data_IF_174723187593
#
_entry.id   IF_174723187593
#
_cell.length_a   1.000
_cell.length_b   1.000
_cell.length_c   1.000
_cell.angle_alpha   90.00
_cell.angle_beta   90.00
_cell.angle_gamma   90.00
#
_symmetry.space_group_name_H-M   'P 1'
#
loop_
_entity.id
_entity.type
_entity.pdbx_description
1 polymer ?
#
# COMPACT_ATOMS: atom_id res chain seq x y z
N UNK A 1 8.81 7.90 0.59
CA UNK A 1 9.88 8.06 -0.46
C UNK A 1 8.45 8.01 -1.32
N UNK A 2 8.36 9.09 -2.53
CA UNK A 2 7.35 9.35 -3.56
C UNK A 2 7.45 7.88 -4.12
N UNK A 3 8.24 7.31 -5.08
CA UNK A 3 8.21 6.04 -5.51
C UNK A 3 7.64 5.61 -5.46
N UNK A 4 6.42 4.00 -6.24
CA UNK A 4 6.15 2.62 -6.21
C UNK A 4 6.66 1.92 -5.19
N UNK A 5 5.59 1.47 -4.39
CA UNK A 5 6.74 0.45 -3.28
C UNK A 5 7.09 1.60 -2.40
N UNK A 6 7.29 2.56 -2.37
CA UNK A 6 8.12 3.38 -1.20
C UNK A 6 6.92 4.42 -0.28
N UNK A 7 6.87 3.92 1.12
CA UNK A 7 5.63 4.74 1.88
C UNK A 7 6.33 6.02 2.70
N UNK A 8 5.30 6.91 2.79
CA UNK A 8 5.91 8.23 3.59
C UNK A 8 4.90 8.60 4.52
N UNK A 9 4.95 8.56 5.87
CA UNK A 9 4.00 8.34 6.51
C UNK A 9 2.27 7.54 6.61
N UNK A 10 2.02 6.34 6.58
CA UNK A 10 1.45 5.21 6.19
C UNK A 10 0.90 5.06 7.39
N UNK A 11 -0.56 5.31 7.78
CA UNK A 11 -1.62 5.10 8.64
C UNK A 11 -2.38 4.29 8.78
N UNK A 12 -2.61 3.64 7.74
CA UNK A 12 -3.43 2.64 8.07
C UNK A 12 -3.36 1.49 6.49
N UNK A 13 -3.71 0.53 6.98
CA UNK A 13 -3.61 -1.03 6.05
C UNK A 13 -4.81 -1.89 6.12
N UNK A 14 -5.28 -2.33 4.85
CA UNK A 14 -6.15 -3.59 4.66
C UNK A 14 -5.94 -4.98 4.04
N UNK A 15 -6.77 -6.07 4.05
CA UNK A 15 -5.89 -6.52 2.86
C UNK A 15 -7.97 -6.90 1.82
N UNK A 16 -7.89 -7.07 0.83
CA UNK A 16 -8.74 -7.35 0.14
C UNK A 16 -9.25 -9.07 -0.02
N UNK A 17 -9.95 -9.40 -0.50
CA UNK A 17 -10.68 -11.02 -0.65
C UNK A 17 -9.81 -12.06 -1.07
N UNK A 18 -8.61 -11.43 -2.32
CA UNK A 18 -7.71 -11.48 -3.17
C UNK A 18 -6.48 -11.88 -2.27
N UNK A 19 -6.35 -11.44 -1.19
CA UNK A 19 -4.88 -10.58 -0.37
C UNK A 19 -4.34 -9.87 -0.94
N UNK A 20 -4.69 -9.42 -1.33
CA UNK A 20 -3.78 -7.70 -2.20
C UNK A 20 -3.83 -6.95 -1.02
N UNK A 21 -2.49 -6.11 -0.34
CA UNK A 21 -2.68 -5.12 0.31
C UNK A 21 -2.47 -3.94 0.12
N UNK A 22 -3.50 -2.85 0.65
CA UNK A 22 -3.95 -1.59 0.42
C UNK A 22 -3.40 -0.70 2.03
N UNK A 23 -2.01 0.12 1.12
CA UNK A 23 -1.97 1.06 2.68
C UNK A 23 -2.23 2.38 2.08
N UNK A 24 -2.69 3.23 3.20
CA UNK A 24 -3.07 4.30 3.03
C UNK A 24 -1.49 5.21 3.96
N UNK A 25 -1.05 5.95 2.66
CA UNK A 25 0.08 6.49 2.44
C UNK A 25 -0.20 8.11 2.70
N UNK A 26 -0.65 8.48 3.53
CA UNK A 26 -1.05 9.87 4.33
C UNK A 26 0.46 11.15 3.86
N UNK A 27 1.23 10.36 3.72
CA UNK A 27 2.08 11.44 3.35
C UNK A 27 2.35 11.50 1.92
N UNK A 28 2.19 10.80 1.60
CA UNK A 28 2.07 11.32 -0.26
C UNK A 28 0.67 11.03 -0.51
N UNK A 29 -0.28 11.73 -0.06
CA UNK A 29 -1.85 11.91 -0.01
C UNK A 29 -2.23 10.54 -1.41
N UNK A 30 -1.96 9.10 -1.11
CA UNK A 30 -2.72 8.32 -2.01
C UNK A 30 -2.58 6.64 -1.33
N UNK A 31 -3.44 5.99 -1.80
CA UNK A 31 -3.78 4.74 -1.73
C UNK A 31 -2.34 3.71 -2.38
N UNK A 32 -1.75 3.04 -1.94
CA UNK A 32 -1.36 2.04 -2.80
C UNK A 32 -1.81 0.70 -2.90
N UNK A 33 -1.23 -0.12 -3.60
CA UNK A 33 -2.00 -1.71 -3.36
C UNK A 33 -0.80 -2.32 -3.79
N UNK A 34 -0.59 -3.38 -3.06
CA UNK A 34 0.20 -4.37 -3.39
C UNK A 34 -0.06 -6.25 -3.65
N UNK A 35 0.17 -6.20 -5.01
CA UNK A 35 0.09 -7.51 -5.05
C UNK A 35 0.77 -8.33 -4.79
N UNK A 36 0.14 -9.18 -3.88
CA UNK A 36 1.32 -10.35 -3.30
C UNK A 36 1.19 -11.35 -3.99
N UNK A 37 1.67 -11.72 -5.19
CA UNK A 37 2.58 -12.61 -5.62
C UNK A 37 2.95 -13.36 -5.08
N UNK A 38 2.65 -14.61 -4.64
CA UNK A 38 3.49 -15.75 -4.11
C UNK A 38 3.92 -16.92 -5.17
N UNK A 39 4.90 -16.25 -5.32
CA UNK A 39 5.95 -16.87 -5.94
C UNK A 39 6.88 -17.66 -4.79
#
# INVERSE_FOLDING_TARGET
>A
GQQPKQLNYPKGLSFDVEGNLYVVDCGNHRIQKFDIDLD
#
